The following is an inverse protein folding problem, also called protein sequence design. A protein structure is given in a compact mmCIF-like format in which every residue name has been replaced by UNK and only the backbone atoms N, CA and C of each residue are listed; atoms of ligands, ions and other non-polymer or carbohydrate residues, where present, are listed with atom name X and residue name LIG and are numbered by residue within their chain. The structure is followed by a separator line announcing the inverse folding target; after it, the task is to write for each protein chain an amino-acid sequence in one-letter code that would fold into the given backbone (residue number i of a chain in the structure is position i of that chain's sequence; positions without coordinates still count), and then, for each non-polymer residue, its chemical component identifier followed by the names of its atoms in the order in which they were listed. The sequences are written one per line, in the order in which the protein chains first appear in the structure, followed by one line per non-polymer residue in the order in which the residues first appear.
data_IF_989496120321
#
_entry.id   IF_989496120321
#
_cell.length_a   1.000
_cell.length_b   1.000
_cell.length_c   1.000
_cell.angle_alpha   90.00
_cell.angle_beta   90.00
_cell.angle_gamma   90.00
#
_symmetry.space_group_name_H-M   'P 1'
#
loop_
_entity.id
_entity.type
_entity.pdbx_description
1 polymer ?
#
# COMPACT_ATOMS: atom_id res chain seq x y z
N UNK A 1 17.56 -7.13 2.72
CA UNK A 1 18.16 -6.39 3.54
C UNK A 1 17.90 -6.91 5.05
N UNK A 2 16.91 -7.23 5.50
CA UNK A 2 16.50 -8.15 6.76
C UNK A 2 16.92 -8.70 6.76
N UNK A 3 17.26 -10.15 6.27
CA UNK A 3 17.84 -11.16 6.43
C UNK A 3 19.58 -11.21 6.26
N UNK A 4 19.95 -9.70 6.14
CA UNK A 4 21.53 -9.75 6.00
C UNK A 4 21.80 -8.82 7.02
N UNK A 5 20.80 -8.51 7.67
CA UNK A 5 20.45 -7.92 8.85
C UNK A 5 21.01 -6.21 9.05
N UNK A 6 20.69 -5.84 7.51
CA UNK A 6 20.90 -4.40 7.24
C UNK A 6 19.77 -3.29 7.70
N UNK A 7 18.52 -4.05 7.96
CA UNK A 7 17.50 -2.98 8.62
C UNK A 7 17.06 -3.76 9.85
N UNK A 8 16.23 -2.76 10.87
CA UNK A 8 15.78 -3.89 12.06
C UNK A 8 14.11 -4.06 11.41
N UNK A 9 14.31 -5.49 12.28
CA UNK A 9 12.84 -6.29 12.05
C UNK A 9 11.90 -5.31 12.17
N UNK A 10 11.71 -5.11 13.30
CA UNK A 10 10.17 -4.34 13.51
C UNK A 10 10.43 -2.30 13.27
N UNK A 11 11.08 -2.45 12.44
CA UNK A 11 11.49 -1.07 11.09
C UNK A 11 11.11 -1.02 10.16
N UNK A 12 10.98 -2.45 9.33
CA UNK A 12 11.18 -2.14 7.66
C UNK A 12 9.66 -1.56 7.85
N UNK A 13 10.40 -0.27 7.03
CA UNK A 13 9.34 0.61 5.76
C UNK A 13 9.62 1.59 4.68
N UNK A 14 8.87 1.76 3.99
CA UNK A 14 9.92 2.44 2.60
C UNK A 14 10.42 3.88 3.04
N UNK A 15 10.68 4.53 4.08
CA UNK A 15 11.13 5.26 4.64
C UNK A 15 12.98 4.79 5.26
N UNK A 16 12.52 3.79 5.56
CA UNK A 16 13.73 3.35 6.41
C UNK A 16 14.71 2.30 5.30
N UNK A 17 14.26 1.90 4.34
CA UNK A 17 14.75 1.29 3.24
C UNK A 17 15.29 2.60 2.00
N UNK A 18 14.72 3.56 1.94
CA UNK A 18 14.91 5.04 1.58
C UNK A 18 16.56 5.59 2.06
N UNK A 19 16.06 5.78 3.74
CA UNK A 19 17.25 5.74 4.42
C UNK A 19 18.50 5.07 3.71
N UNK A 20 18.56 4.32 3.75
CA UNK A 20 19.81 3.16 4.25
C UNK A 20 20.17 3.54 2.81
N UNK A 21 19.53 3.46 1.66
CA UNK A 21 20.50 3.81 0.66
C UNK A 21 20.69 5.12 0.17
N UNK A 22 20.04 6.22 1.30
CA UNK A 22 21.41 7.26 1.33
C UNK A 22 22.27 7.35 2.03
N UNK A 23 22.67 6.66 3.13
CA UNK A 23 23.75 6.22 3.62
C UNK A 23 24.09 5.57 3.35
N UNK A 24 24.11 4.83 2.15
CA UNK A 24 25.16 3.53 2.01
C UNK A 24 24.66 3.54 0.38
N UNK A 25 25.33 4.72 -0.57
CA UNK A 25 25.04 4.69 -2.19
C UNK A 25 25.59 3.60 -2.82
N UNK A 26 26.87 3.07 -2.19
CA UNK A 26 27.65 2.02 -2.73
C UNK A 26 27.05 0.67 -2.98
N UNK A 27 25.61 0.62 -1.98
CA UNK A 27 24.93 -1.06 -1.86
C UNK A 27 23.78 -1.11 -3.04
N UNK A 28 23.66 0.21 -3.29
CA UNK A 28 22.29 0.69 -3.86
C UNK A 28 22.14 -0.38 -5.36
N UNK A 29 23.20 -0.25 -6.12
CA UNK A 29 23.12 -0.95 -7.35
C UNK A 29 22.74 -2.36 -6.77
N UNK A 30 23.71 -3.36 -6.22
CA UNK A 30 23.42 -4.73 -5.83
C UNK A 30 22.48 -4.96 -5.01
N UNK A 31 21.84 -4.35 -3.96
CA UNK A 31 20.85 -4.50 -3.50
C UNK A 31 19.35 -4.40 -4.40
N UNK A 32 19.30 -3.35 -5.31
CA UNK A 32 17.68 -3.19 -5.99
C UNK A 32 18.29 -4.44 -7.00
N UNK A 33 19.33 -5.06 -7.65
CA UNK A 33 19.48 -5.77 -8.73
C UNK A 33 19.28 -7.76 -8.15
N UNK A 34 18.58 -7.17 -6.72
CA UNK A 34 18.35 -8.47 -6.11
C UNK A 34 16.95 -8.86 -6.38
N UNK A 35 16.17 -7.90 -6.64
CA UNK A 35 14.96 -7.97 -7.28
C UNK A 35 14.86 -8.19 -8.74
N UNK A 36 14.15 -9.02 -9.45
CA UNK A 36 14.50 -8.96 -11.17
C UNK A 36 13.67 -8.58 -11.68
N UNK A 37 12.11 -8.18 -11.15
CA UNK A 37 11.40 -7.54 -11.42
C UNK A 37 11.49 -6.15 -11.97
N UNK A 38 11.29 -5.70 -13.30
CA UNK A 38 11.17 -4.42 -13.86
C UNK A 38 9.93 -3.47 -14.02
N UNK A 39 9.72 -2.35 -13.76
CA UNK A 39 8.55 -1.57 -14.35
C UNK A 39 8.66 -0.46 -15.21
N UNK A 40 8.18 -0.59 -16.23
CA UNK A 40 7.99 0.05 -17.20
C UNK A 40 6.82 0.97 -16.97
N UNK A 41 6.90 2.69 -17.31
CA UNK A 41 6.27 3.77 -17.56
C UNK A 41 5.63 3.91 -19.09
N UNK A 42 4.09 4.34 -18.87
CA UNK A 42 4.45 5.62 -20.17
C UNK A 42 3.61 6.65 -19.44
N UNK A 43 3.54 8.32 -20.19
CA UNK A 43 3.29 9.08 -19.90
C UNK A 43 1.36 9.43 -19.97
N UNK A 44 0.89 9.85 -19.33
CA UNK A 44 -0.49 10.30 -19.23
C UNK A 44 -1.24 11.78 -18.77
N UNK A 45 -1.85 12.11 -19.17
CA UNK A 45 -2.13 13.41 -18.34
C UNK A 45 -3.42 13.36 -17.34
N UNK A 46 -3.71 12.05 -16.91
CA UNK A 46 -4.65 11.83 -15.89
C UNK A 46 -3.92 10.33 -15.01
N UNK A 47 -4.80 9.57 -14.11
CA UNK A 47 -4.61 8.53 -13.39
C UNK A 47 -4.16 8.88 -11.74
N UNK A 48 -3.47 7.89 -11.11
CA UNK A 48 -3.05 6.61 -11.62
C UNK A 48 -4.53 6.23 -12.19
N UNK A 49 -4.49 4.88 -12.99
CA UNK A 49 -4.84 3.98 -13.38
C UNK A 49 -4.39 2.77 -12.33
N UNK A 50 -5.79 1.72 -11.92
CA UNK A 50 -5.23 0.50 -12.13
C UNK A 50 -5.31 -0.21 -12.69
N UNK A 51 -4.73 -1.85 -12.39
CA UNK A 51 -4.64 -2.82 -13.34
C UNK A 51 -6.07 -3.31 -14.20
N UNK A 52 -7.60 -2.23 -13.78
CA UNK A 52 -8.92 -2.40 -14.37
C UNK A 52 -8.49 -1.21 -15.72
N UNK A 53 -7.69 -0.44 -15.51
CA UNK A 53 -7.40 0.85 -16.83
C UNK A 53 -8.37 2.17 -16.76
N UNK A 54 -9.01 2.03 -14.75
CA UNK A 54 -9.96 3.13 -14.16
C UNK A 54 -8.80 3.88 -13.21
N UNK A 55 -8.87 5.15 -13.32
CA UNK A 55 -8.78 5.54 -12.28
C UNK A 55 -8.89 6.08 -10.45
N UNK A 56 -7.84 5.46 -10.27
CA UNK A 56 -8.14 5.28 -8.77
C UNK A 56 -8.80 6.71 -7.77
N UNK A 57 -9.69 5.94 -6.85
CA UNK A 57 -10.61 6.93 -6.08
C UNK A 57 -9.81 6.81 -5.26
N UNK A 58 -9.58 8.08 -4.11
CA UNK A 58 -8.73 7.64 -2.70
C UNK A 58 -9.42 7.18 -1.87
N UNK A 59 -9.00 6.56 -0.96
CA UNK A 59 -10.05 5.70 0.74
C UNK A 59 -10.95 4.99 0.03
N UNK A 60 -11.41 4.78 -1.71
CA UNK A 60 -12.09 3.65 -2.03
C UNK A 60 -11.50 2.26 -2.52
N UNK A 61 -10.80 3.27 -3.83
CA UNK A 61 -10.05 2.02 -4.32
C UNK A 61 -8.76 0.76 -3.52
N UNK A 62 -8.99 -0.64 -3.95
CA UNK A 62 -7.93 -1.10 -3.20
C UNK A 62 -7.06 -2.19 -4.29
N UNK A 63 -5.87 -2.46 -4.24
CA UNK A 63 -5.35 -3.32 -4.60
C UNK A 63 -5.53 -4.72 -4.03
N UNK A 64 -5.96 -5.77 -4.87
CA UNK A 64 -6.01 -6.82 -4.10
C UNK A 64 -5.73 -8.21 -5.00
N UNK A 65 -5.20 -9.42 -4.53
CA UNK A 65 -5.13 -10.54 -4.97
C UNK A 65 -6.20 -11.30 -6.30
N UNK A 66 -6.24 -11.16 -7.32
CA UNK A 66 -7.34 -11.11 -8.17
C UNK A 66 -7.49 -12.70 -8.86
N UNK A 67 -7.01 -13.92 -8.05
CA UNK A 67 -7.19 -14.80 -7.52
C UNK A 67 -7.90 -15.24 -6.18
N UNK A 68 -8.28 -14.34 -5.39
CA UNK A 68 -9.16 -14.69 -4.34
C UNK A 68 -9.99 -13.39 -4.10
N UNK A 69 -10.05 -12.66 -4.15
CA UNK A 69 -10.35 -11.29 -4.31
C UNK A 69 -10.74 -10.66 -5.93
N UNK A 70 -11.57 -11.27 -6.71
CA UNK A 70 -11.82 -10.83 -8.38
C UNK A 70 -12.19 -8.98 -8.38
N UNK A 71 -11.00 -8.42 -9.67
CA UNK A 71 -11.41 -6.94 -9.75
C UNK A 71 -12.68 -6.85 -10.07
N UNK A 72 -13.25 -5.61 -9.12
CA UNK A 72 -14.56 -5.17 -9.86
C UNK A 72 -15.72 -5.73 -8.62
N UNK A 73 -14.82 -6.65 -7.54
CA UNK A 73 -15.77 -6.90 -6.06
C UNK A 73 -15.77 -5.58 -5.56
N UNK A 74 -16.90 -5.30 -4.77
CA UNK A 74 -17.20 -4.61 -4.33
C UNK A 74 -17.15 -4.94 -2.20
N UNK A 75 -16.88 -4.39 -1.76
CA UNK A 75 -16.86 -5.19 0.19
C UNK A 75 -16.85 -3.42 1.13
N UNK A 76 -17.17 -4.06 1.88
CA UNK A 76 -17.64 -3.07 3.23
C UNK A 76 -16.15 -3.51 3.76
N UNK A 77 -15.92 -2.41 4.23
CA UNK A 77 -14.52 -2.31 4.71
C UNK A 77 -14.63 -1.53 6.61
N UNK A 78 -14.09 -1.84 7.70
CA UNK A 78 -13.84 -1.62 9.02
C UNK A 78 -11.95 -1.15 9.00
N UNK A 79 -11.70 -0.12 9.41
CA UNK A 79 -10.37 -0.56 9.40
C UNK A 79 -9.26 0.51 10.10
N UNK A 80 -8.81 -0.04 11.18
CA UNK A 80 -8.24 1.18 11.43
C UNK A 80 -6.99 2.30 10.92
N UNK A 81 -7.21 3.48 10.81
CA UNK A 81 -6.43 4.42 10.42
C UNK A 81 -5.20 5.12 11.52
N UNK A 82 -4.17 5.04 10.15
CA UNK A 82 -2.72 5.89 10.91
C UNK A 82 -3.37 7.05 11.13
N UNK A 83 -2.90 7.75 12.52
CA UNK A 83 -2.95 9.44 12.60
C UNK A 83 -1.77 9.72 13.48
N UNK A 84 -1.54 11.14 14.14
CA UNK A 84 -0.48 11.67 14.33
C UNK A 84 -1.29 11.79 15.93
N UNK A 85 -0.98 11.58 17.07
CA UNK A 85 -0.88 11.84 18.21
C UNK A 85 -0.78 13.55 18.48
N UNK A 86 -1.12 14.06 19.76
CA UNK A 86 -1.08 15.38 19.45
C UNK A 86 0.23 15.81 19.79
N UNK A 87 1.04 15.22 19.75
CA UNK A 87 2.64 15.49 19.89
C UNK A 87 3.80 14.70 18.49
N UNK A 88 2.57 15.06 17.56
CA UNK A 88 3.15 14.40 15.98
C UNK A 88 3.18 12.88 15.49
N UNK A 89 3.39 12.08 16.61
CA UNK A 89 3.77 10.98 16.74
C UNK A 89 2.76 9.49 16.08
N UNK A 90 3.16 8.63 15.36
CA UNK A 90 2.01 7.65 15.06
C UNK A 90 1.56 6.93 16.19
N UNK A 91 0.36 7.04 15.56
CA UNK A 91 -0.76 5.82 16.27
C UNK A 91 -1.70 5.19 15.34
N UNK A 92 -2.77 4.43 16.11
CA UNK A 92 -4.08 4.05 14.74
C UNK A 92 -4.96 4.88 16.14
N UNK A 93 -6.27 5.77 14.89
CA UNK A 93 -7.06 6.60 15.31
C UNK A 93 -7.96 6.04 15.55
N UNK A 94 -9.48 6.63 15.00
CA UNK A 94 -10.80 5.88 14.79
C UNK A 94 -10.47 5.07 13.73
N UNK A 95 -11.37 3.85 13.43
CA UNK A 95 -11.65 3.56 12.59
C UNK A 95 -12.02 3.98 10.87
N UNK A 96 -12.08 3.59 10.27
CA UNK A 96 -12.42 4.02 8.89
C UNK A 96 -13.49 3.17 8.64
N UNK A 97 -14.89 3.15 8.01
CA UNK A 97 -15.70 2.16 7.59
C UNK A 97 -16.37 3.15 6.27
N UNK A 98 -16.66 1.91 5.29
CA UNK A 98 -16.45 2.52 4.05
C UNK A 98 -16.85 1.45 3.13
N UNK A 99 -17.21 1.89 1.91
CA UNK A 99 -17.49 0.81 0.85
C UNK A 99 -16.00 0.37 0.15
N UNK A 100 -15.41 -0.19 -0.47
CA UNK A 100 -14.58 -0.70 -1.47
C UNK A 100 -14.34 -1.35 -2.19
N UNK A 101 -13.36 -0.71 -3.03
CA UNK A 101 -13.65 -1.15 -4.79
C UNK A 101 -12.17 -2.19 -5.12
N UNK A 102 -11.97 -3.31 -5.32
CA UNK A 102 -11.16 -3.83 -6.07
C UNK A 102 -10.75 -3.79 -7.20
N UNK A 103 -9.48 -2.71 -7.51
CA UNK A 103 -9.53 -1.80 -8.70
C UNK A 103 -8.15 -2.30 -9.15
N UNK A 104 -7.11 -2.27 -8.41
CA UNK A 104 -5.72 -3.11 -8.83
C UNK A 104 -5.18 -4.06 -7.91
N UNK A 105 -4.20 -4.70 -8.74
CA UNK A 105 -3.64 -5.21 -7.55
C UNK A 105 -2.23 -5.10 -7.98
N UNK A 106 -1.18 -6.33 -6.66
CA UNK A 106 0.08 -5.63 -6.46
C UNK A 106 0.87 -6.85 -6.62
N UNK A 107 2.52 -7.06 -6.71
CA UNK A 107 3.03 -8.19 -6.99
C UNK A 107 3.30 -8.51 -5.26
N UNK A 108 3.23 -7.62 -4.24
CA UNK A 108 3.09 -8.17 -2.64
C UNK A 108 1.92 -8.44 -2.07
N UNK A 109 0.73 -8.48 -2.98
CA UNK A 109 -0.64 -7.97 -2.37
C UNK A 109 -1.38 -9.63 -2.89
N UNK A 110 -1.34 -10.64 -1.81
CA UNK A 110 -1.86 -12.06 -1.25
C UNK A 110 -3.16 -12.20 -0.63
N UNK A 111 -4.14 -12.95 -1.14
CA UNK A 111 -4.97 -13.85 -0.50
C UNK A 111 -5.27 -12.51 0.37
N UNK A 112 -5.93 -12.69 1.72
CA UNK A 112 -6.71 -11.63 2.73
C UNK A 112 -5.64 -10.52 2.86
N UNK A 113 -4.10 -9.82 2.22
CA UNK A 113 -3.79 -8.81 2.01
C UNK A 113 -4.54 -7.59 1.61
N UNK A 114 -4.78 -6.59 1.36
CA UNK A 114 -5.40 -5.94 1.04
C UNK A 114 -5.02 -4.23 1.09
N UNK A 115 -4.35 -3.61 0.13
CA UNK A 115 -3.32 -2.10 -0.18
C UNK A 115 -4.70 -1.05 -0.31
N UNK A 116 -4.97 -0.32 0.43
CA UNK A 116 -5.77 0.73 0.48
C UNK A 116 -5.16 1.96 -0.13
N UNK A 117 -5.71 2.17 -1.41
CA UNK A 117 -5.34 3.43 -1.97
C UNK A 117 -5.29 5.14 -1.18
N UNK A 118 -4.30 5.42 -0.56
CA UNK A 118 -4.44 6.77 0.34
C UNK A 118 -4.87 7.91 -0.34
N UNK A 119 -4.25 7.92 -1.78
CA UNK A 119 -4.59 9.31 -2.61
C UNK A 119 -3.41 9.72 -2.99
N UNK A 120 -3.04 11.10 -3.06
CA UNK A 120 -1.63 11.57 -3.46
C UNK A 120 -0.98 12.74 -2.44
N UNK A 121 -0.28 13.52 -2.64
CA UNK A 121 0.32 14.48 -1.77
C UNK A 121 0.88 13.65 -0.20
N UNK A 122 1.56 14.51 0.34
CA UNK A 122 2.22 14.15 1.97
C UNK A 122 1.32 13.34 3.01
N UNK A 123 0.10 13.70 3.11
CA UNK A 123 -0.83 12.74 3.55
C UNK A 123 -0.48 12.15 3.70
N UNK A 124 -1.35 11.52 2.17
CA UNK A 124 -1.39 10.10 1.44
C UNK A 124 -0.30 8.82 1.82
N UNK A 125 1.02 9.85 1.65
CA UNK A 125 2.25 9.12 1.65
C UNK A 125 2.51 9.03 3.02
N UNK A 126 2.11 9.35 4.03
CA UNK A 126 2.66 9.50 5.30
C UNK A 126 1.45 8.30 6.08
N UNK A 127 0.07 8.23 5.53
CA UNK A 127 -0.74 7.18 5.53
C UNK A 127 -0.34 5.61 5.51
N UNK A 128 0.01 5.69 4.29
CA UNK A 128 0.45 4.84 2.97
C UNK A 128 1.20 3.77 3.90
N UNK A 129 2.38 4.76 4.38
CA UNK A 129 3.90 4.27 4.63
C UNK A 129 3.42 3.35 6.43
N UNK A 130 2.27 4.24 7.34
CA UNK A 130 2.42 3.75 8.80
C UNK A 130 1.03 2.60 8.42
N UNK A 131 0.39 2.29 7.37
CA UNK A 131 -0.73 1.33 7.31
C UNK A 131 -0.41 -0.10 7.33
N UNK A 132 -0.59 -0.92 8.34
CA UNK A 132 0.05 -2.19 8.84
C UNK A 132 -1.27 -2.75 9.63
N UNK A 133 -2.31 -3.02 9.51
CA UNK A 133 -3.03 -3.34 10.59
C UNK A 133 -3.67 -4.50 10.18
N UNK A 134 -4.60 -5.45 11.04
CA UNK A 134 -5.54 -5.91 10.65
C UNK A 134 -6.97 -5.32 10.79
N UNK A 135 -7.86 -5.29 9.79
CA UNK A 135 -9.45 -5.07 10.11
C UNK A 135 -10.37 -5.72 9.08
N UNK A 136 -11.31 -5.42 9.39
CA UNK A 136 -12.59 -6.14 9.00
C UNK A 136 -13.11 -6.08 7.94
N UNK A 137 -13.57 -6.92 7.24
CA UNK A 137 -13.61 -6.82 5.38
C UNK A 137 -14.94 -7.50 4.66
N UNK A 138 -16.11 -7.09 4.64
CA UNK A 138 -16.91 -8.13 3.99
C UNK A 138 -17.17 -7.91 2.18
N UNK A 139 -17.25 -8.85 1.46
CA UNK A 139 -17.79 -8.81 0.04
C UNK A 139 -19.34 -8.91 0.05
N UNK A 140 -19.62 -7.62 -0.68
CA UNK A 140 -20.55 -7.55 -1.09
C UNK A 140 -20.78 -8.40 -2.41
N UNK A 141 -21.88 -9.35 -2.51
CA UNK A 141 -22.51 -9.77 -3.30
C UNK A 141 -23.38 -10.08 -3.86
N UNK A 142 -24.14 -9.95 -5.23
CA UNK A 142 -25.51 -9.83 -5.39
C UNK A 142 -26.09 -11.10 -5.41
N UNK A 143 -27.47 -10.76 -4.86
CA UNK A 143 -28.61 -12.11 -5.07
C UNK A 143 -28.88 -12.38 -5.90
#
# INVERSE_FOLDING_TARGET
MLRKGLLPKDGVSMQAIRKYFDDNPEDTYKLLGTNPSYVFFRLSDSGPYGAMGQTLTPRVSLATDPSFIPLGSMFLFDVPMPEKNEKGAFQYGDNMKGLGLAQDTGGAIKKHHLDLFSGYGEDATWIAGHMNADGAVWLLLPK
#
